data_IF_162299675541
#
_entry.id   IF_162299675541
#
_cell.length_a   1.000
_cell.length_b   1.000
_cell.length_c   1.000
_cell.angle_alpha   90.00
_cell.angle_beta   90.00
_cell.angle_gamma   90.00
#
_symmetry.space_group_name_H-M   'P 1'
#
loop_
_entity.id
_entity.type
_entity.pdbx_description
1 polymer ?
#
# COMPACT_ATOMS: atom_id res chain seq x y z
N UNK A 1 3.73 13.04 16.71
CA UNK A 1 4.28 11.71 16.99
C UNK A 1 5.38 11.52 17.61
N UNK A 2 6.44 10.80 18.59
CA UNK A 2 6.95 9.96 18.33
C UNK A 2 7.43 8.85 17.84
N UNK A 3 8.76 8.50 16.58
CA UNK A 3 8.18 7.40 15.81
C UNK A 3 9.95 7.03 15.65
N UNK A 4 10.16 5.63 15.99
CA UNK A 4 11.64 5.15 16.09
C UNK A 4 11.27 4.40 14.02
N UNK A 5 12.64 4.51 13.35
CA UNK A 5 12.61 3.84 12.26
C UNK A 5 14.19 3.09 12.66
N UNK A 6 14.04 1.97 12.11
CA UNK A 6 15.21 0.79 11.67
C UNK A 6 15.56 0.73 10.74
N UNK A 7 16.55 1.34 10.05
CA UNK A 7 17.07 1.13 8.74
C UNK A 7 16.77 1.93 8.01
N UNK A 8 18.71 2.47 7.53
CA UNK A 8 18.24 4.51 7.14
C UNK A 8 18.38 4.06 5.21
N UNK A 9 18.72 2.78 5.17
CA UNK A 9 18.59 2.51 3.68
C UNK A 9 16.95 3.44 2.80
N UNK A 10 16.92 3.20 1.56
CA UNK A 10 16.07 3.67 0.37
C UNK A 10 14.70 4.45 1.52
N UNK A 11 13.94 3.16 1.80
CA UNK A 11 12.56 3.31 2.32
C UNK A 11 12.84 3.96 3.49
N UNK A 12 13.75 3.95 4.77
CA UNK A 12 13.98 4.04 5.90
C UNK A 12 13.91 5.68 6.19
N UNK A 13 15.11 6.10 5.25
CA UNK A 13 15.53 7.57 5.23
C UNK A 13 14.05 8.46 4.25
N UNK A 14 13.73 7.61 3.61
CA UNK A 14 12.41 8.63 2.65
C UNK A 14 11.24 8.82 3.93
N UNK A 15 11.04 8.21 4.38
CA UNK A 15 10.14 7.79 5.37
C UNK A 15 10.39 8.76 6.87
N UNK A 16 11.52 8.60 7.17
CA UNK A 16 11.75 9.54 8.10
C UNK A 16 12.06 10.97 7.80
N UNK A 17 12.84 11.64 6.54
CA UNK A 17 12.37 12.58 5.68
C UNK A 17 10.88 13.67 5.68
N UNK A 18 10.01 12.35 5.39
CA UNK A 18 8.69 12.73 5.06
C UNK A 18 8.17 12.45 6.37
N UNK A 19 8.13 12.08 7.19
CA UNK A 19 7.44 12.30 9.03
C UNK A 19 8.28 13.59 9.66
N UNK A 20 8.95 13.76 9.03
CA UNK A 20 10.09 14.73 9.88
C UNK A 20 9.50 16.49 9.31
N UNK A 21 9.37 16.23 8.22
CA UNK A 21 8.16 17.52 7.64
C UNK A 21 7.38 17.51 7.79
N UNK A 22 6.64 16.51 8.24
CA UNK A 22 4.57 16.06 9.08
C UNK A 22 5.39 16.87 10.54
N UNK A 23 6.45 17.39 11.06
CA UNK A 23 6.72 17.70 12.25
C UNK A 23 6.14 16.24 13.12
N UNK A 24 6.78 15.29 13.29
CA UNK A 24 6.88 13.82 13.65
C UNK A 24 8.27 14.38 14.64
N UNK A 25 8.30 13.76 15.30
CA UNK A 25 9.48 13.68 16.22
C UNK A 25 10.32 12.31 15.76
N UNK A 26 11.10 12.50 15.01
CA UNK A 26 11.63 10.86 14.47
C UNK A 26 13.35 10.67 15.34
N UNK A 27 13.84 9.43 15.57
CA UNK A 27 14.93 8.30 15.90
C UNK A 27 14.79 7.28 14.73
N UNK A 28 16.26 7.50 14.32
CA UNK A 28 16.79 7.18 13.25
C UNK A 28 17.88 5.76 13.36
N UNK A 29 17.79 4.59 13.66
CA UNK A 29 18.54 3.66 13.77
C UNK A 29 19.32 2.67 12.56
N UNK A 30 20.71 3.28 12.57
CA UNK A 30 21.46 2.21 11.53
C UNK A 30 22.49 1.75 12.11
N UNK A 31 23.26 0.49 11.84
CA UNK A 31 24.38 0.09 11.74
C UNK A 31 25.23 0.59 11.34
N UNK A 32 25.39 1.29 9.73
CA UNK A 32 26.37 1.69 9.43
C UNK A 32 26.04 3.54 9.79
N UNK A 33 26.66 4.05 9.79
CA UNK A 33 27.36 5.70 10.30
C UNK A 33 26.87 6.44 9.04
N UNK A 34 27.13 5.68 7.97
CA UNK A 34 26.97 6.56 6.25
C UNK A 34 25.48 6.47 6.17
N UNK A 35 25.11 5.91 6.21
CA UNK A 35 23.67 5.44 5.92
C UNK A 35 22.79 7.03 6.01
N UNK A 36 22.98 7.55 7.09
CA UNK A 36 22.77 8.70 7.45
C UNK A 36 22.41 9.78 6.79
N UNK A 37 24.10 10.10 5.97
CA UNK A 37 23.84 11.00 4.59
C UNK A 37 23.04 11.37 4.24
N UNK A 38 22.19 9.87 4.23
CA UNK A 38 20.82 9.91 2.97
C UNK A 38 19.70 10.56 3.83
N UNK A 39 19.47 11.02 5.17
CA UNK A 39 18.85 11.94 5.52
C UNK A 39 18.48 13.51 4.88
N UNK A 40 19.72 14.07 4.98
CA UNK A 40 19.84 14.89 4.37
C UNK A 40 20.59 16.32 5.09
N UNK A 41 21.04 17.33 5.12
CA UNK A 41 21.11 18.56 5.94
C UNK A 41 19.51 19.33 6.85
N UNK A 42 18.74 19.19 5.84
CA UNK A 42 17.66 19.38 6.37
C UNK A 42 16.83 18.42 7.64
N UNK A 43 17.45 17.10 7.56
CA UNK A 43 16.65 16.26 8.91
C UNK A 43 17.17 16.98 10.17
N UNK A 44 15.93 17.50 11.26
CA UNK A 44 15.73 17.54 12.53
C UNK A 44 15.82 17.13 13.21
N UNK A 45 15.67 15.20 13.24
CA UNK A 45 15.65 14.13 14.18
C UNK A 45 16.65 13.66 14.42
N UNK A 46 16.98 12.50 15.38
CA UNK A 46 17.72 11.64 15.47
C UNK A 46 18.28 10.97 15.06
N UNK A 47 19.56 10.12 15.09
CA UNK A 47 20.55 9.26 14.39
C UNK A 47 20.93 8.66 15.92
N UNK A 48 20.73 7.61 15.27
CA UNK A 48 21.73 6.17 16.47
C UNK A 48 22.41 5.22 15.81
N UNK A 49 23.53 5.69 15.87
CA UNK A 49 24.60 4.26 15.19
C UNK A 49 24.15 2.82 16.49
N UNK A 50 23.89 1.98 15.54
CA UNK A 50 23.74 0.13 16.05
C UNK A 50 22.86 -0.89 15.86
N UNK A 51 22.75 -1.89 16.29
CA UNK A 51 21.81 -2.59 15.25
C UNK A 51 20.18 -2.19 16.23
N UNK A 52 19.77 -2.96 15.46
CA UNK A 52 17.84 -2.69 15.72
C UNK A 52 17.33 -3.36 16.23
N UNK A 53 17.95 -4.58 16.61
CA UNK A 53 16.95 -5.50 17.69
C UNK A 53 18.06 -5.35 19.21
N UNK A 54 19.01 -4.80 19.31
CA UNK A 54 20.00 -4.47 20.42
C UNK A 54 19.03 -3.82 21.36
N UNK A 55 18.72 -4.62 22.43
CA UNK A 55 18.16 -3.42 23.36
C UNK A 55 18.31 -2.32 23.90
N UNK A 56 19.50 -2.13 24.22
CA UNK A 56 20.37 -0.94 24.95
C UNK A 56 20.23 -0.19 23.84
N UNK A 57 20.08 -0.02 22.30
CA UNK A 57 20.01 0.52 21.28
C UNK A 57 18.82 1.36 21.14
N UNK A 58 17.67 0.51 21.14
CA UNK A 58 16.66 0.57 21.41
C UNK A 58 15.86 1.57 22.56
N UNK A 59 16.56 1.30 23.81
CA UNK A 59 16.42 1.77 24.72
C UNK A 59 17.12 3.44 25.00
N UNK A 60 18.10 3.45 24.20
CA UNK A 60 18.48 4.61 23.72
C UNK A 60 18.17 5.13 22.80
N UNK A 61 17.31 4.46 21.99
CA UNK A 61 16.28 5.23 21.07
C UNK A 61 15.25 5.79 21.74
N UNK A 62 14.80 5.70 22.89
CA UNK A 62 13.73 6.25 24.05
C UNK A 62 12.56 5.20 23.65
N UNK A 63 12.50 3.75 23.35
CA UNK A 63 11.68 2.94 23.00
C UNK A 63 10.45 2.90 23.77
N UNK A 64 10.69 3.22 25.06
CA UNK A 64 9.70 2.94 25.88
C UNK A 64 8.30 4.48 26.04
N UNK A 65 8.91 5.28 25.06
CA UNK A 65 8.19 6.43 25.17
C UNK A 65 7.47 6.59 23.74
N UNK A 66 7.87 5.82 22.85
CA UNK A 66 7.44 5.75 21.11
C UNK A 66 6.03 5.43 20.77
N UNK A 67 5.24 6.36 20.06
CA UNK A 67 3.98 6.32 19.35
C UNK A 67 4.22 4.92 18.28
N UNK A 68 5.36 4.75 17.52
CA UNK A 68 5.51 4.08 16.65
C UNK A 68 7.21 3.74 16.42
N UNK A 69 6.94 2.39 15.69
CA UNK A 69 8.23 1.75 15.30
C UNK A 69 8.01 1.12 13.71
N UNK A 70 8.86 1.51 12.47
CA UNK A 70 8.86 0.88 11.48
C UNK A 70 10.65 0.35 11.29
N UNK A 71 10.66 -0.82 11.05
CA UNK A 71 11.34 -1.81 10.50
C UNK A 71 11.70 -1.62 9.11
N UNK A 72 12.81 -1.11 8.24
CA UNK A 72 13.11 -1.10 7.31
C UNK A 72 14.79 -1.67 6.85
N UNK A 73 15.24 -2.30 7.08
CA UNK A 73 16.72 -2.92 7.20
C UNK A 73 16.61 -3.96 5.99
N UNK A 74 17.40 -4.05 5.45
CA UNK A 74 17.61 -5.22 4.07
C UNK A 74 17.16 -6.53 4.57
N UNK A 75 17.29 -6.87 5.71
CA UNK A 75 17.39 -8.30 6.13
C UNK A 75 15.43 -8.48 6.87
N UNK A 76 14.61 -9.73 6.23
CA UNK A 76 13.51 -10.16 6.93
C UNK A 76 13.68 -9.94 8.30
N UNK A 77 14.66 -11.15 8.64
CA UNK A 77 14.89 -11.49 9.87
C UNK A 77 15.19 -10.58 11.03
N UNK A 78 15.89 -9.69 10.37
CA UNK A 78 16.14 -8.26 11.25
C UNK A 78 14.96 -7.93 11.77
N UNK A 79 14.24 -7.20 10.86
CA UNK A 79 13.11 -6.69 10.82
C UNK A 79 12.07 -7.47 11.61
N UNK A 80 11.83 -8.52 11.24
CA UNK A 80 10.64 -9.49 11.92
C UNK A 80 11.29 -9.75 13.72
N UNK A 81 12.04 -9.61 13.56
CA UNK A 81 12.78 -9.81 15.56
C UNK A 81 12.88 -8.07 16.28
N UNK A 82 13.03 -7.24 15.46
CA UNK A 82 12.98 -6.04 16.09
C UNK A 82 11.68 -5.68 16.42
N UNK A 83 10.59 -5.92 15.03
CA UNK A 83 9.04 -5.84 15.35
C UNK A 83 8.58 -6.28 16.76
N UNK A 84 8.77 -7.48 16.70
CA UNK A 84 8.47 -8.46 18.12
C UNK A 84 8.91 -7.51 19.48
N UNK A 85 9.93 -7.61 19.30
CA UNK A 85 10.64 -6.70 20.17
C UNK A 85 9.73 -5.58 20.88
N UNK A 86 9.76 -4.92 19.71
CA UNK A 86 9.19 -3.50 19.99
C UNK A 86 7.40 -3.92 20.62
N UNK A 87 6.94 -4.35 20.03
CA UNK A 87 5.47 -4.90 19.89
C UNK A 87 5.27 -5.83 21.29
N UNK A 88 5.95 -6.95 21.46
CA UNK A 88 5.58 -7.89 22.16
C UNK A 88 6.63 -7.02 23.81
N UNK A 89 7.36 -6.83 23.95
CA UNK A 89 8.29 -6.10 25.23
C UNK A 89 8.35 -5.23 25.52
N UNK A 90 8.00 -4.47 24.58
CA UNK A 90 8.02 -2.48 25.05
C UNK A 90 6.47 -2.16 24.43
N UNK A 91 5.83 -3.22 24.19
CA UNK A 91 4.35 -2.52 23.95
C UNK A 91 4.12 -0.91 22.78
N UNK A 92 4.99 -0.90 22.50
CA UNK A 92 4.52 -0.06 20.91
C UNK A 92 3.49 0.03 20.68
N UNK A 93 2.38 1.04 20.08
CA UNK A 93 1.41 1.08 19.38
C UNK A 93 1.23 0.56 18.63
N UNK A 94 1.88 1.09 17.69
CA UNK A 94 2.08 1.01 16.43
C UNK A 94 3.27 0.50 15.59
N UNK A 95 3.39 -0.98 14.86
CA UNK A 95 4.66 -1.48 15.02
C UNK A 95 4.28 -1.48 13.28
N UNK A 96 5.17 -1.55 12.71
CA UNK A 96 5.52 -1.57 11.24
C UNK A 96 6.78 -2.28 10.14
N UNK A 97 6.44 -3.84 9.73
CA UNK A 97 7.67 -4.49 9.32
C UNK A 97 8.05 -3.99 7.93
N UNK A 98 8.75 -4.38 7.79
CA UNK A 98 9.11 -4.25 6.57
C UNK A 98 9.19 -5.54 5.84
N UNK A 99 8.81 -6.68 5.16
CA UNK A 99 9.57 -7.70 5.00
C UNK A 99 9.09 -8.48 3.17
N UNK A 100 9.96 -8.44 2.72
CA UNK A 100 10.03 -8.71 1.61
C UNK A 100 9.22 -10.49 1.19
N UNK A 101 9.40 -11.52 1.91
CA UNK A 101 9.02 -12.95 1.61
C UNK A 101 7.31 -12.96 2.25
N UNK A 102 6.58 -12.70 1.16
CA UNK A 102 5.06 -12.84 1.74
C UNK A 102 4.43 -13.70 2.84
N UNK A 103 5.44 -14.83 2.78
CA UNK A 103 4.78 -16.29 3.86
C UNK A 103 5.01 -15.56 4.95
N UNK A 104 6.87 -14.77 5.24
CA UNK A 104 6.61 -14.32 6.45
C UNK A 104 5.80 -13.12 7.27
N UNK A 105 5.40 -12.02 6.19
CA UNK A 105 4.69 -11.21 6.34
C UNK A 105 3.26 -11.74 6.84
N UNK A 106 2.51 -12.90 6.32
CA UNK A 106 1.45 -13.35 6.37
C UNK A 106 1.35 -13.77 7.99
N UNK A 107 2.42 -14.40 8.92
CA UNK A 107 2.86 -15.39 9.85
C UNK A 107 2.84 -13.96 11.12
N UNK A 108 3.42 -12.90 10.64
CA UNK A 108 3.88 -11.85 11.44
C UNK A 108 2.53 -10.76 11.39
N UNK A 109 1.73 -10.35 10.48
CA UNK A 109 0.55 -10.25 10.17
C UNK A 109 -1.16 -10.71 11.56
N UNK A 110 -0.49 -12.26 11.69
CA UNK A 110 -1.58 -12.86 12.72
C UNK A 110 -0.95 -12.94 14.02
N UNK A 111 0.03 -12.14 14.33
CA UNK A 111 0.41 -11.67 15.49
C UNK A 111 0.51 -10.18 15.68
N UNK A 112 -0.20 -9.64 14.82
CA UNK A 112 -0.37 -8.11 15.66
C UNK A 112 0.34 -7.04 14.96
N UNK A 113 1.31 -7.40 13.89
CA UNK A 113 2.44 -6.61 13.33
C UNK A 113 1.90 -6.03 12.08
N UNK A 114 1.62 -5.32 11.50
CA UNK A 114 1.64 -4.57 10.39
C UNK A 114 2.66 -5.09 9.64
N UNK A 115 2.60 -5.20 8.43
CA UNK A 115 3.68 -5.71 7.61
C UNK A 115 3.49 -4.55 6.40
N UNK A 116 4.72 -4.64 5.31
CA UNK A 116 4.64 -3.83 4.27
C UNK A 116 5.68 -4.78 3.19
N UNK A 117 4.97 -5.16 2.50
CA UNK A 117 5.60 -5.92 1.03
C UNK A 117 5.72 -5.24 -0.24
N UNK A 118 7.11 -4.79 -0.10
CA UNK A 118 7.51 -3.84 -1.44
C UNK A 118 7.57 -4.81 -2.79
N UNK A 119 8.03 -6.05 -2.51
CA UNK A 119 8.34 -7.12 -3.58
C UNK A 119 6.65 -7.12 -4.28
N UNK A 120 5.97 -7.46 -3.41
CA UNK A 120 4.64 -8.41 -4.39
C UNK A 120 4.14 -7.09 -4.82
N UNK A 121 3.92 -5.90 -4.05
CA UNK A 121 3.74 -4.36 -4.60
C UNK A 121 4.16 -4.02 -6.09
N UNK A 122 5.78 -4.20 -6.16
CA UNK A 122 5.75 -3.53 -7.60
C UNK A 122 5.89 -4.98 -8.53
N UNK A 123 5.74 -5.95 -7.96
CA UNK A 123 5.57 -6.96 -9.05
C UNK A 123 3.96 -7.29 -8.90
N UNK A 124 3.37 -6.71 -9.00
CA UNK A 124 1.44 -6.19 -8.53
C UNK A 124 1.56 -5.14 -10.03
N UNK A 125 1.89 -4.22 -9.76
CA UNK A 125 2.60 -3.00 -10.66
C UNK A 125 2.67 -3.46 -12.20
N UNK A 126 4.24 -4.03 -11.93
CA UNK A 126 4.49 -4.74 -13.04
C UNK A 126 4.17 -5.82 -14.14
N UNK A 127 3.59 -6.17 -13.32
CA UNK A 127 2.15 -6.98 -14.13
C UNK A 127 1.50 -6.32 -14.58
N UNK A 128 0.73 -5.51 -14.14
CA UNK A 128 -0.64 -4.46 -14.36
C UNK A 128 -0.22 -4.09 -15.58
N UNK A 129 1.29 -3.15 -15.97
CA UNK A 129 1.97 -2.41 -16.55
C UNK A 129 1.88 -3.80 -18.72
N UNK A 130 2.85 -4.81 -17.87
CA UNK A 130 2.92 -5.65 -19.17
C UNK A 130 1.64 -6.48 -19.85
N UNK A 131 0.53 -6.34 -18.97
CA UNK A 131 -0.84 -6.93 -19.20
C UNK A 131 -1.38 -7.05 -20.10
N UNK A 132 -1.15 -5.37 -20.81
CA UNK A 132 -1.98 -4.50 -21.57
C UNK A 132 -3.55 -4.51 -20.98
N UNK A 133 -3.77 -4.72 -19.66
CA UNK A 133 -4.76 -4.86 -19.53
C UNK A 133 -5.55 -3.14 -19.29
N UNK A 134 -6.36 -2.54 -20.42
CA UNK A 134 -6.74 -1.44 -20.49
C UNK A 134 -7.88 -1.07 -19.13
N UNK A 135 -7.88 -2.00 -18.35
CA UNK A 135 -8.87 -1.68 -16.84
C UNK A 135 -7.38 -1.40 -15.81
N UNK A 136 -7.87 -0.07 -15.59
CA UNK A 136 -6.53 0.75 -14.68
C UNK A 136 -7.55 -0.08 -13.42
N UNK A 137 -6.48 -0.92 -12.80
CA UNK A 137 -6.98 -1.17 -11.19
C UNK A 137 -6.42 0.14 -9.69
N UNK A 138 -7.54 0.72 -9.75
CA UNK A 138 -7.20 1.67 -8.43
C UNK A 138 -6.92 1.24 -6.90
N UNK A 139 -7.69 0.28 -7.11
CA UNK A 139 -7.84 -0.32 -5.12
C UNK A 139 -7.62 -1.95 -5.13
N UNK A 140 -7.68 -2.43 -4.15
CA UNK A 140 -7.65 -4.06 -3.97
C UNK A 140 -8.53 -3.81 -2.45
N UNK A 141 -9.26 -4.67 -2.40
CA UNK A 141 -10.21 -4.72 -1.36
C UNK A 141 -10.18 -5.89 -0.78
N UNK A 142 -10.33 -6.34 0.56
CA UNK A 142 -10.16 -7.68 1.47
C UNK A 142 -9.12 -8.05 1.31
N UNK A 143 -8.12 -8.98 2.75
CA UNK A 143 -7.10 -9.61 3.28
C UNK A 143 -6.68 -10.34 2.03
N UNK A 144 -7.61 -11.07 1.25
CA UNK A 144 -6.80 -11.81 -0.12
C UNK A 144 -7.25 -11.05 -1.44
N UNK A 145 -7.58 -10.29 -1.30
CA UNK A 145 -7.45 -9.49 -2.81
C UNK A 145 -8.70 -9.56 -3.61
N UNK A 146 -9.85 -9.85 -2.85
CA UNK A 146 -11.06 -10.38 -3.52
C UNK A 146 -11.88 -9.42 -4.38
N UNK A 147 -11.73 -8.59 -4.49
CA UNK A 147 -12.35 -7.20 -4.85
C UNK A 147 -10.91 -6.39 -5.68
N UNK A 148 -11.59 -6.10 -6.57
CA UNK A 148 -10.90 -4.57 -7.15
C UNK A 148 -11.88 -3.90 -7.85
N UNK A 149 -11.23 -2.83 -7.34
CA UNK A 149 -11.74 -1.31 -8.35
C UNK A 149 -11.28 -0.60 -8.88
N UNK A 150 -12.10 -0.64 -10.35
CA UNK A 150 -11.49 -0.66 -11.45
C UNK A 150 -11.81 1.08 -12.07
N UNK A 151 -10.94 1.16 -12.98
CA UNK A 151 -11.30 2.86 -13.37
C UNK A 151 -11.56 2.29 -14.83
N UNK A 152 -12.39 2.49 -15.51
CA UNK A 152 -13.04 2.81 -16.81
C UNK A 152 -13.62 3.38 -17.55
N UNK A 153 -12.68 4.01 -18.56
CA UNK A 153 -13.27 4.84 -19.40
C UNK A 153 -14.21 4.47 -20.57
N UNK A 154 -15.30 4.68 -20.67
CA UNK A 154 -16.69 4.98 -21.56
C UNK A 154 -16.13 4.56 -22.46
N UNK A 155 -16.25 3.29 -22.99
CA UNK A 155 -15.98 2.49 -24.37
C UNK A 155 -17.29 3.61 -25.60
N UNK A 156 -17.27 3.40 -27.32
CA UNK A 156 -18.42 3.39 -27.42
C UNK A 156 -19.64 2.60 -27.53
N UNK A 157 -18.94 0.94 -27.03
CA UNK A 157 -19.93 -0.44 -26.86
C UNK A 157 -20.99 0.28 -25.69
N UNK A 158 -20.56 0.69 -25.30
CA UNK A 158 -21.05 1.33 -23.62
C UNK A 158 -22.33 2.71 -23.49
N UNK A 159 -21.41 3.25 -24.54
CA UNK A 159 -22.14 5.07 -24.94
C UNK A 159 -24.05 4.13 -24.53
N UNK A 160 -25.02 5.09 -24.22
CA UNK A 160 -26.07 4.87 -24.67
C UNK A 160 -26.89 4.16 -23.99
N UNK A 161 -25.91 2.98 -22.59
CA UNK A 161 -26.66 1.97 -22.28
C UNK A 161 -26.66 2.16 -20.76
N UNK A 162 -27.87 1.87 -19.90
CA UNK A 162 -27.79 1.92 -18.46
C UNK A 162 -26.71 1.29 -18.35
N UNK A 163 -26.27 1.48 -16.78
CA UNK A 163 -25.20 1.11 -15.68
C UNK A 163 -25.66 -0.42 -15.39
N UNK A 164 -26.83 -0.35 -15.24
CA UNK A 164 -27.30 -2.22 -14.88
C UNK A 164 -26.82 -3.29 -15.86
N UNK A 165 -26.48 -2.80 -17.12
CA UNK A 165 -25.92 -3.53 -18.21
C UNK A 165 -24.77 -3.70 -17.97
N UNK A 166 -24.19 -3.08 -17.09
CA UNK A 166 -22.50 -3.28 -16.46
C UNK A 166 -22.68 -3.91 -14.85
N UNK A 167 -23.54 -4.44 -14.30
CA UNK A 167 -24.00 -4.85 -12.99
C UNK A 167 -23.68 -6.92 -13.33
N UNK A 168 -23.28 -7.32 -12.39
CA UNK A 168 -23.35 -8.75 -12.77
C UNK A 168 -23.07 -8.81 -11.16
N UNK A 169 -24.52 -9.21 -10.53
CA UNK A 169 -25.02 -9.81 -9.03
C UNK A 169 -24.06 -10.37 -8.15
N UNK A 170 -23.83 -9.39 -7.27
CA UNK A 170 -22.64 -9.79 -6.51
C UNK A 170 -20.95 -10.94 -7.11
N UNK A 171 -21.04 -9.90 -8.49
CA UNK A 171 -19.44 -10.24 -9.23
C UNK A 171 -19.12 -8.58 -9.50
N UNK A 172 -19.98 -7.89 -10.35
CA UNK A 172 -19.40 -6.59 -10.97
C UNK A 172 -20.53 -5.71 -10.98
N UNK A 173 -20.35 -4.31 -9.61
CA UNK A 173 -21.26 -3.43 -9.54
C UNK A 173 -20.46 -1.98 -10.00
N UNK A 174 -21.17 -0.86 -10.44
CA UNK A 174 -20.36 0.26 -11.03
C UNK A 174 -20.74 1.02 -9.58
N UNK A 175 -19.94 1.55 -9.19
CA UNK A 175 -19.93 2.12 -7.82
C UNK A 175 -20.15 3.84 -7.98
N UNK A 176 -19.07 4.35 -9.26
CA UNK A 176 -19.30 5.73 -8.75
C UNK A 176 -18.85 5.71 -10.50
N UNK A 177 -19.44 7.20 -11.18
CA UNK A 177 -18.99 7.78 -12.52
C UNK A 177 -18.41 9.04 -12.24
N UNK A 178 -17.39 8.98 -13.12
CA UNK A 178 -16.99 10.76 -13.03
C UNK A 178 -17.27 11.36 -14.74
N UNK A 179 -18.37 12.69 -14.07
CA UNK A 179 -18.38 13.37 -15.53
C UNK A 179 -18.52 14.39 -15.81
N UNK A 180 -17.94 15.03 -16.71
CA UNK A 180 -17.46 16.52 -16.84
C UNK A 180 -16.68 16.98 -15.49
N UNK A 181 -15.69 16.28 -14.94
CA UNK A 181 -15.16 16.39 -13.50
C UNK A 181 -15.91 16.75 -12.81
N UNK A 182 -16.99 15.94 -12.27
CA UNK A 182 -17.88 16.15 -11.21
C UNK A 182 -18.14 14.19 -11.32
N UNK A 183 -17.57 13.94 -9.75
CA UNK A 183 -17.97 12.10 -9.75
C UNK A 183 -19.27 12.17 -8.84
N UNK A 184 -20.15 11.23 -9.14
CA UNK A 184 -20.95 10.97 -8.72
C UNK A 184 -21.63 9.63 -8.48
N UNK A 185 -21.99 9.25 -7.46
CA UNK A 185 -22.89 7.59 -6.83
C UNK A 185 -23.38 7.41 -8.06
N UNK A 186 -23.18 6.05 -8.77
CA UNK A 186 -24.08 5.11 -9.32
C UNK A 186 -24.93 4.98 -9.60
N UNK A 187 -26.15 5.18 -10.21
CA UNK A 187 -27.69 4.71 -10.30
C UNK A 187 -27.88 3.58 -11.10
N UNK A 188 -28.30 2.78 -10.68
CA UNK A 188 -28.69 1.13 -12.30
C UNK A 188 -29.64 2.00 -13.50
N UNK A 189 -30.15 3.11 -13.35
CA UNK A 189 -30.93 3.81 -14.40
C UNK A 189 -29.95 4.71 -14.81
N UNK A 190 -28.81 5.48 -14.56
CA UNK A 190 -28.06 6.55 -15.75
C UNK A 190 -27.30 6.14 -16.54
N UNK A 191 -27.56 6.24 -17.79
CA UNK A 191 -27.34 6.22 -18.81
C UNK A 191 -25.37 6.41 -19.36
N UNK A 192 -24.99 5.77 -19.38
CA UNK A 192 -23.55 6.45 -20.30
C UNK A 192 -22.92 6.92 -20.89
N UNK A 193 -22.81 8.18 -20.77
CA UNK A 193 -22.51 9.00 -22.02
C UNK A 193 -20.93 8.79 -22.29
N UNK A 194 -20.53 9.87 -23.36
CA UNK A 194 -19.24 9.76 -24.28
C UNK A 194 -18.16 10.79 -23.16
N UNK A 195 -17.08 9.99 -22.83
CA UNK A 195 -16.15 10.33 -21.77
C UNK A 195 -16.24 10.47 -20.25
N UNK A 196 -17.54 9.83 -20.05
CA UNK A 196 -17.51 9.10 -18.61
C UNK A 196 -16.73 8.55 -18.20
N UNK A 197 -16.32 8.37 -17.26
CA UNK A 197 -14.79 7.80 -16.52
C UNK A 197 -15.53 6.89 -15.26
N UNK A 198 -15.64 5.42 -15.38
CA UNK A 198 -16.62 4.31 -14.16
C UNK A 198 -15.67 3.82 -13.28
N UNK A 199 -16.21 3.37 -12.34
CA UNK A 199 -15.69 3.35 -11.30
C UNK A 199 -16.30 1.58 -10.94
N UNK A 200 -15.60 0.84 -11.55
CA UNK A 200 -16.08 -1.06 -10.87
C UNK A 200 -15.58 -1.54 -10.06
N UNK A 201 -16.32 -2.21 -9.23
CA UNK A 201 -15.87 -2.92 -8.21
C UNK A 201 -16.36 -4.76 -9.06
N UNK A 202 -14.88 -5.19 -8.97
CA UNK A 202 -15.35 -6.07 -9.48
C UNK A 202 -14.46 -7.31 -8.78
N UNK A 203 -15.42 -8.72 -8.63
CA UNK A 203 -14.58 -10.17 -8.30
C UNK A 203 -13.38 -10.68 -9.19
N UNK A 204 -12.18 -10.55 -8.78
CA UNK A 204 -11.10 -11.13 -9.17
C UNK A 204 -11.20 -12.31 -10.39
N UNK A 205 -12.28 -13.09 -9.91
CA UNK A 205 -12.62 -14.54 -10.94
C UNK A 205 -13.72 -13.75 -12.15
N UNK A 206 -14.38 -12.42 -11.67
CA UNK A 206 -15.03 -11.99 -12.87
C UNK A 206 -14.50 -10.44 -13.93
N UNK A 207 -13.13 -10.46 -13.40
CA UNK A 207 -12.96 -9.76 -14.41
C UNK A 207 -12.65 -9.92 -16.12
N UNK A 208 -12.63 -11.20 -16.33
CA UNK A 208 -12.52 -11.79 -18.01
C UNK A 208 -14.01 -11.08 -18.26
N UNK A 209 -14.77 -11.47 -17.25
CA UNK A 209 -16.20 -11.07 -18.00
C UNK A 209 -16.88 -9.84 -18.13
N UNK A 210 -15.71 -8.59 -16.78
CA UNK A 210 -16.06 -7.45 -17.43
C UNK A 210 -15.12 -6.79 -18.25
N UNK A 211 -14.04 -7.23 -19.04
CA UNK A 211 -13.61 -7.65 -20.06
C UNK A 211 -13.98 -7.39 -21.26
N UNK A 212 -15.05 -8.63 -21.22
CA UNK A 212 -15.62 -9.04 -22.58
C UNK A 212 -17.01 -7.45 -22.35
N UNK A 213 -17.72 -7.39 -21.49
CA UNK A 213 -18.92 -6.60 -21.65
C UNK A 213 -17.83 -5.18 -22.06
N UNK A 214 -16.75 -4.93 -21.93
CA UNK A 214 -16.53 -3.23 -22.22
C UNK A 214 -15.65 -3.34 -23.31
N UNK A 215 -15.59 -5.02 -24.09
CA UNK A 215 -15.53 -4.65 -25.12
C UNK A 215 -13.34 -4.55 -25.48
N UNK A 216 -12.94 -5.05 -23.90
CA UNK A 216 -11.92 -5.24 -24.63
C UNK A 216 -10.95 -6.67 -24.66
N UNK A 217 -11.58 -7.55 -24.88
CA UNK A 217 -11.58 -9.01 -24.86
C UNK A 217 -10.88 -9.32 -26.25
N UNK A 218 -11.31 -8.25 -27.50
CA UNK A 218 -10.90 -8.83 -28.75
C UNK A 218 -9.93 -8.08 -29.04
N UNK A 219 -8.65 -8.12 -29.15
CA UNK A 219 -8.00 -7.64 -30.36
C UNK A 219 -6.80 -8.74 -30.26
N UNK A 220 -6.79 -9.42 -31.72
CA UNK A 220 -6.17 -10.21 -32.34
C UNK A 220 -4.20 -9.92 -31.99
#
# INVERSE_FOLDING_TARGET
MKIIIVGCGRIGSSLARTLDRANHDITVIDYNELAFESLGSSFRGLTIKGVGFDRSTLVKAGIDRVDGLATCTSSDDANAVTARIAHEIFRVPTVVARLYDPAKADIYRRLGIQTIGSVSWAVKNALDIFSYSRLDVVETLGSNGGIEIIHISATPLLVGHPLKDLTVFGEIEVIALERRGKTLIAAENMIIEQGDQLYVAAHVGAIGQLRDMIGAGKEN
#
